data_IF_473778876335
#
_entry.id   IF_473778876335
#
_cell.length_a   1.000
_cell.length_b   1.000
_cell.length_c   1.000
_cell.angle_alpha   90.00
_cell.angle_beta   90.00
_cell.angle_gamma   90.00
#
_symmetry.space_group_name_H-M   'P 1'
#
loop_
_entity.id
_entity.type
_entity.pdbx_description
1 polymer ?
#
# COMPACT_ATOMS: atom_id res chain seq x y z
N UNK A 1 -10.09 9.02 -23.18
CA UNK A 1 -8.67 8.38 -21.74
C UNK A 1 -9.45 7.31 -21.34
N UNK A 2 -8.08 5.91 -21.36
CA UNK A 2 -8.54 4.46 -21.02
C UNK A 2 -9.09 4.64 -19.57
N UNK A 3 -10.12 4.99 -19.26
CA UNK A 3 -10.25 4.97 -17.90
C UNK A 3 -9.90 3.39 -16.86
N UNK A 4 -9.77 2.16 -17.50
CA UNK A 4 -9.07 0.93 -17.13
C UNK A 4 -7.79 1.19 -15.99
N UNK A 5 -6.92 1.94 -16.55
CA UNK A 5 -6.00 1.55 -15.78
C UNK A 5 -6.06 2.84 -14.32
N UNK A 6 -7.08 3.69 -14.39
CA UNK A 6 -7.36 3.93 -13.08
C UNK A 6 -8.22 2.99 -12.07
N UNK A 7 -8.64 2.32 -12.49
CA UNK A 7 -9.98 1.55 -11.58
C UNK A 7 -8.62 0.36 -11.21
N UNK A 8 -7.48 0.05 -11.88
CA UNK A 8 -6.80 -1.24 -11.82
C UNK A 8 -6.18 -0.48 -10.42
N UNK A 9 -5.48 0.58 -9.89
CA UNK A 9 -5.10 1.53 -9.39
C UNK A 9 -5.69 1.53 -7.96
N UNK A 10 -7.66 1.74 -8.06
CA UNK A 10 -8.41 1.94 -7.06
C UNK A 10 -8.40 0.29 -6.42
N UNK A 11 -8.85 -0.56 -7.50
CA UNK A 11 -9.09 -1.93 -7.18
C UNK A 11 -7.90 -2.76 -6.14
N UNK A 12 -6.57 -2.30 -7.03
CA UNK A 12 -5.17 -3.07 -6.08
C UNK A 12 -5.39 -2.33 -4.95
N UNK A 13 -5.21 -0.77 -4.62
CA UNK A 13 -5.46 -0.16 -2.95
C UNK A 13 -6.30 -0.70 -2.22
N UNK A 14 -7.28 -0.88 -2.92
CA UNK A 14 -8.74 -1.27 -2.15
C UNK A 14 -8.08 -2.87 -1.61
N UNK A 15 -7.90 -4.29 -2.22
CA UNK A 15 -8.03 -5.17 -1.53
C UNK A 15 -6.85 -5.47 -1.06
N UNK A 16 -5.48 -4.87 -1.30
CA UNK A 16 -4.49 -4.64 -0.10
C UNK A 16 -5.08 -3.90 1.17
N UNK A 17 -5.79 -2.72 1.32
CA UNK A 17 -5.96 -2.11 2.69
C UNK A 17 -7.40 -2.84 3.30
N UNK A 18 -8.00 -3.50 2.39
CA UNK A 18 -8.69 -3.93 3.43
C UNK A 18 -8.44 -5.66 4.01
N UNK A 19 -7.26 -6.50 3.37
CA UNK A 19 -6.50 -7.05 3.94
C UNK A 19 -5.56 -6.55 5.09
N UNK A 20 -5.42 -5.25 4.89
CA UNK A 20 -4.28 -4.66 5.90
C UNK A 20 -4.78 -4.32 7.34
N UNK A 21 -6.22 -3.53 7.54
CA UNK A 21 -6.53 -3.40 8.36
C UNK A 21 -7.14 -4.46 9.46
N UNK A 22 -7.41 -5.43 9.39
CA UNK A 22 -7.36 -6.48 10.64
C UNK A 22 -6.03 -6.65 11.04
N UNK A 23 -4.55 -6.71 10.29
CA UNK A 23 -3.85 -6.79 11.03
C UNK A 23 -3.51 -5.59 11.52
N UNK A 24 -3.96 -4.74 11.30
CA UNK A 24 -3.05 -2.76 11.97
C UNK A 24 -4.14 -3.08 13.58
N UNK A 25 -5.46 -3.45 13.70
CA UNK A 25 -6.11 -3.54 14.52
C UNK A 25 -5.76 -4.69 15.20
N UNK A 26 -5.09 -5.85 15.29
CA UNK A 26 -4.74 -7.13 15.59
C UNK A 26 -3.08 -7.27 15.97
N UNK A 27 -2.13 -6.70 15.48
CA UNK A 27 -0.96 -6.47 15.51
C UNK A 27 -0.32 -6.29 16.87
N UNK A 28 -0.94 -5.34 17.84
CA UNK A 28 -0.54 -5.09 19.37
C UNK A 28 -0.83 -6.42 19.83
N UNK A 29 -2.29 -6.89 19.77
CA UNK A 29 -2.33 -7.99 20.28
C UNK A 29 -1.46 -9.65 20.24
N UNK A 30 -1.50 -9.80 19.21
CA UNK A 30 -0.66 -10.81 18.15
C UNK A 30 1.21 -10.49 18.88
N UNK A 31 1.67 -9.24 19.03
CA UNK A 31 2.69 -9.26 19.58
C UNK A 31 2.58 -9.15 20.78
N UNK A 32 2.14 -9.05 21.70
CA UNK A 32 2.06 -9.60 22.90
C UNK A 32 1.53 -10.82 23.31
N UNK A 33 0.84 -11.51 22.43
CA UNK A 33 1.21 -13.39 22.62
C UNK A 33 2.50 -13.81 22.44
N UNK A 34 3.35 -13.17 21.96
CA UNK A 34 4.51 -13.58 21.20
C UNK A 34 5.65 -12.84 22.28
N UNK A 35 4.98 -12.67 23.58
CA UNK A 35 5.93 -12.13 24.73
C UNK A 35 6.61 -10.60 24.05
N UNK A 36 6.06 -9.88 23.96
CA UNK A 36 6.35 -8.41 23.76
C UNK A 36 6.01 -7.49 24.65
N UNK A 37 6.76 -6.61 24.87
CA UNK A 37 6.27 -5.56 26.03
C UNK A 37 5.44 -4.55 25.35
N UNK A 38 4.93 -3.59 26.81
CA UNK A 38 4.07 -2.45 26.01
C UNK A 38 5.05 -1.48 25.02
N UNK A 39 6.60 -1.44 26.04
CA UNK A 39 7.71 -0.67 25.18
C UNK A 39 8.15 -1.19 23.97
N UNK A 40 8.03 -2.49 23.91
CA UNK A 40 8.70 -3.13 22.26
C UNK A 40 7.54 -3.22 21.48
N UNK A 41 6.50 -3.34 21.59
CA UNK A 41 5.44 -2.54 20.92
C UNK A 41 5.24 -1.24 20.13
N UNK A 42 5.38 -0.46 20.65
CA UNK A 42 5.64 0.80 21.01
C UNK A 42 6.95 1.15 20.22
N UNK A 43 8.30 0.75 20.58
CA UNK A 43 9.34 0.78 19.40
C UNK A 43 8.92 0.36 17.77
N UNK A 44 8.79 -1.17 17.99
CA UNK A 44 8.21 -1.92 16.71
C UNK A 44 7.32 -0.88 15.83
N UNK A 45 6.41 -0.27 16.05
CA UNK A 45 5.73 1.01 15.80
C UNK A 45 6.65 2.34 15.21
N UNK A 46 7.13 2.94 16.19
CA UNK A 46 8.18 4.16 15.48
C UNK A 46 9.02 3.64 14.25
N UNK A 47 9.98 2.22 14.80
CA UNK A 47 10.69 1.33 13.02
C UNK A 47 9.69 1.93 12.05
N UNK A 48 8.34 0.94 12.20
CA UNK A 48 7.44 1.23 11.58
C UNK A 48 7.71 2.58 10.34
N UNK A 49 7.31 3.69 11.31
CA UNK A 49 7.15 5.21 11.04
C UNK A 49 8.39 5.55 10.43
N UNK A 50 9.44 5.58 11.08
CA UNK A 50 10.99 5.42 11.05
C UNK A 50 11.43 5.37 9.74
N UNK A 51 10.90 4.14 8.76
CA UNK A 51 11.12 3.63 7.88
C UNK A 51 10.44 4.22 6.73
N UNK A 52 8.71 4.52 7.07
CA UNK A 52 8.40 4.93 5.81
C UNK A 52 9.11 6.51 6.05
N UNK A 53 9.22 7.18 6.77
CA UNK A 53 10.10 8.75 6.86
C UNK A 53 11.19 8.55 6.13
N UNK A 54 12.30 7.87 6.07
CA UNK A 54 13.55 7.66 5.45
C UNK A 54 12.98 7.28 3.99
N UNK A 55 12.26 6.61 3.61
CA UNK A 55 11.86 5.63 2.42
C UNK A 55 10.81 6.87 1.28
N UNK A 56 10.51 7.43 2.08
CA UNK A 56 9.27 8.09 1.19
C UNK A 56 9.63 9.17 -0.07
N UNK A 57 11.07 9.67 0.18
CA UNK A 57 11.64 10.47 -0.66
C UNK A 57 12.45 9.62 -1.50
N UNK A 58 12.98 8.76 -1.08
CA UNK A 58 13.89 7.95 -2.38
C UNK A 58 13.00 6.80 -3.22
N UNK A 59 11.71 6.48 -2.42
CA UNK A 59 11.29 5.45 -3.29
C UNK A 59 10.08 6.72 -4.57
N UNK A 60 9.90 7.45 -4.29
CA UNK A 60 9.40 8.94 -4.90
C UNK A 60 10.30 8.92 -5.92
N UNK A 61 12.19 9.41 -6.22
CA UNK A 61 12.74 9.23 -7.08
C UNK A 61 12.28 7.81 -7.96
N UNK A 62 12.60 6.39 -7.21
CA UNK A 62 12.50 5.25 -7.61
C UNK A 62 11.32 5.19 -8.71
N UNK A 63 9.67 5.77 -8.06
CA UNK A 63 8.83 5.43 -8.77
C UNK A 63 8.81 6.71 -10.00
N UNK A 64 9.78 7.57 -10.06
CA UNK A 64 9.91 8.16 -11.05
C UNK A 64 10.85 7.82 -12.63
N UNK A 65 11.74 6.94 -11.79
CA UNK A 65 13.21 6.21 -12.73
C UNK A 65 12.24 5.25 -13.02
N UNK A 66 11.47 4.46 -12.37
CA UNK A 66 10.97 2.99 -12.76
C UNK A 66 10.01 2.45 -13.56
N UNK A 67 9.05 3.97 -13.18
CA UNK A 67 7.62 3.75 -13.75
C UNK A 67 6.73 3.35 -12.59
N UNK A 68 5.57 4.02 -12.97
CA UNK A 68 4.54 3.94 -12.12
C UNK A 68 3.80 2.55 -11.67
N UNK A 69 3.60 1.63 -13.00
CA UNK A 69 3.38 0.15 -12.73
C UNK A 69 4.20 -0.66 -12.25
N UNK A 70 5.58 -0.82 -12.10
CA UNK A 70 6.26 -1.57 -11.60
C UNK A 70 6.29 -1.67 -10.40
N UNK A 71 6.13 0.18 -10.11
CA UNK A 71 6.49 0.29 -8.75
C UNK A 71 4.61 0.03 -7.53
N UNK A 72 3.81 0.09 -8.60
CA UNK A 72 2.91 -0.09 -8.27
C UNK A 72 2.74 -1.41 -7.24
N UNK A 73 3.19 -2.68 -8.82
CA UNK A 73 3.25 -3.94 -7.78
C UNK A 73 4.31 -4.24 -7.10
N UNK A 74 5.45 -3.86 -7.34
CA UNK A 74 6.26 -3.94 -5.94
C UNK A 74 5.88 -3.16 -4.07
N UNK A 75 4.65 -2.24 -4.28
CA UNK A 75 4.10 -2.12 -3.18
C UNK A 75 3.02 -3.16 -3.20
N UNK A 76 2.24 -4.12 -3.76
CA UNK A 76 1.34 -4.86 -3.83
C UNK A 76 1.80 -6.05 -3.31
N UNK A 77 2.28 -6.61 -4.37
CA UNK A 77 3.80 -7.44 -3.79
C UNK A 77 4.18 -7.76 -2.69
N UNK A 78 5.04 -6.53 -2.53
CA UNK A 78 6.07 -6.20 -1.22
C UNK A 78 5.21 -6.61 0.19
N UNK A 79 3.76 -5.82 0.21
CA UNK A 79 2.48 -5.58 1.17
C UNK A 79 2.19 -7.47 1.29
N UNK A 80 1.48 -8.15 -0.12
CA UNK A 80 2.21 -9.48 0.34
C UNK A 80 3.14 -10.51 0.59
N UNK A 81 4.33 -10.60 0.56
CA UNK A 81 5.29 -10.53 0.73
C UNK A 81 5.02 -10.31 2.83
N UNK A 82 5.19 -9.13 3.24
CA UNK A 82 5.14 -8.74 4.46
C UNK A 82 4.02 -9.30 5.49
N UNK A 83 3.12 -9.12 4.36
CA UNK A 83 1.49 -10.15 5.35
C UNK A 83 2.13 -11.85 5.60
N UNK A 84 2.46 -12.46 4.81
CA UNK A 84 2.69 -13.39 5.05
C UNK A 84 4.25 -13.70 6.16
N UNK A 85 4.94 -13.09 6.12
CA UNK A 85 6.30 -12.98 6.56
C UNK A 85 5.75 -12.79 8.27
N UNK A 86 4.59 -12.11 8.18
CA UNK A 86 3.99 -11.86 9.91
C UNK A 86 3.50 -12.95 10.20
N UNK A 87 2.89 -13.61 9.64
CA UNK A 87 2.39 -15.21 9.99
C UNK A 87 3.28 -16.47 10.07
N UNK A 88 4.75 -15.62 9.60
CA UNK A 88 5.68 -16.98 9.62
C UNK A 88 6.28 -16.02 10.94
N UNK A 89 6.08 -15.18 12.06
CA UNK A 89 7.24 -14.65 12.18
C UNK A 89 7.02 -15.54 13.82
N UNK A 90 8.55 -16.20 14.22
CA UNK A 90 8.39 -17.28 15.23
C UNK A 90 8.52 -15.93 16.74
N UNK A 91 8.98 -15.09 16.90
CA UNK A 91 9.43 -14.20 17.74
C UNK A 91 8.98 -12.54 17.21
N UNK A 92 8.52 -11.66 18.28
CA UNK A 92 8.28 -10.25 17.84
C UNK A 92 9.45 -9.64 17.56
N UNK A 93 10.66 -9.54 17.58
CA UNK A 93 12.07 -9.09 17.19
C UNK A 93 11.85 -9.36 15.36
N UNK A 94 11.39 -10.48 14.79
CA UNK A 94 11.12 -10.46 13.64
C UNK A 94 10.85 -9.55 12.96
N UNK A 95 9.52 -8.62 13.65
CA UNK A 95 8.51 -7.82 12.96
C UNK A 95 9.30 -6.18 12.72
N UNK A 96 10.44 -6.08 13.38
CA UNK A 96 11.17 -5.12 13.43
C UNK A 96 11.72 -4.71 11.68
N UNK A 97 12.47 -5.96 11.31
CA UNK A 97 12.76 -5.85 9.46
C UNK A 97 11.82 -5.76 8.83
N UNK A 98 10.68 -6.72 9.18
CA UNK A 98 9.45 -6.61 8.37
C UNK A 98 9.02 -5.59 8.19
N UNK A 99 8.71 -4.11 9.73
CA UNK A 99 8.30 -2.76 9.43
C UNK A 99 8.87 -2.11 8.29
N UNK A 100 10.77 -2.45 7.90
CA UNK A 100 11.10 -2.05 7.03
C UNK A 100 10.63 -2.21 6.32
N UNK A 101 10.47 -3.50 5.81
CA UNK A 101 9.66 -4.08 4.11
C UNK A 101 8.83 -3.98 4.03
N UNK A 102 7.27 -3.64 5.30
CA UNK A 102 6.41 -2.79 5.05
C UNK A 102 6.53 -1.05 4.55
N UNK A 103 7.72 -0.77 5.46
CA UNK A 103 7.69 0.72 4.91
C UNK A 103 7.88 0.89 3.32
N UNK A 104 8.70 0.16 2.62
CA UNK A 104 9.24 0.38 1.27
C UNK A 104 7.66 -0.10 0.49
N UNK A 105 6.95 -0.96 1.25
CA UNK A 105 5.90 -1.78 0.55
C UNK A 105 5.00 -0.81 0.29
N UNK A 106 4.54 0.41 1.32
CA UNK A 106 3.64 1.15 1.50
C UNK A 106 4.15 2.21 0.74
N UNK A 107 5.34 2.95 1.20
CA UNK A 107 5.76 4.06 0.15
C UNK A 107 5.80 3.73 -1.27
N UNK A 108 6.12 2.77 -1.76
CA UNK A 108 6.09 2.49 -3.59
C UNK A 108 4.56 2.65 -3.77
N UNK A 109 3.79 1.98 -2.75
CA UNK A 109 1.97 1.78 -3.12
C UNK A 109 1.60 3.19 -3.33
N UNK A 110 1.80 4.08 -2.26
CA UNK A 110 1.23 5.29 -1.99
C UNK A 110 1.61 6.38 -3.32
N UNK A 111 3.24 6.40 -3.71
CA UNK A 111 4.06 7.24 -4.11
C UNK A 111 3.55 7.32 -5.78
N UNK A 112 3.23 5.75 -5.94
CA UNK A 112 2.63 4.89 -7.32
C UNK A 112 1.81 5.51 -8.05
N UNK A 113 -0.11 4.88 -6.88
CA UNK A 113 -0.86 5.53 -7.17
C UNK A 113 -0.94 7.25 -6.98
N UNK A 114 -0.33 7.33 -6.06
CA UNK A 114 -1.04 9.27 -6.17
C UNK A 114 -0.27 9.68 -7.73
N UNK A 115 1.25 9.30 -8.28
CA UNK A 115 1.73 9.62 -9.34
C UNK A 115 1.36 9.28 -10.73
N UNK A 116 0.73 8.23 -10.62
CA UNK A 116 -0.36 7.57 -11.71
C UNK A 116 -1.22 8.13 -11.92
N UNK A 117 -2.36 8.56 -10.87
CA UNK A 117 -3.33 9.43 -10.98
C UNK A 117 -3.38 10.69 -11.27
N UNK A 118 -2.00 11.19 -10.82
CA UNK A 118 -1.60 12.99 -11.08
C UNK A 118 -1.45 12.71 -12.94
N UNK A 119 -0.80 11.71 -13.59
CA UNK A 119 -0.70 11.90 -14.28
C UNK A 119 -1.47 11.51 -15.73
N UNK A 120 -2.62 10.96 -15.04
CA UNK A 120 -3.84 10.42 -15.94
C UNK A 120 -5.08 11.44 -15.78
N UNK A 121 -5.28 12.12 -14.67
CA UNK A 121 -6.31 12.53 -14.63
C UNK A 121 -6.59 13.98 -14.92
N UNK A 122 -7.50 14.26 -15.60
CA UNK A 122 -7.77 16.15 -15.96
C UNK A 122 -7.18 16.74 -14.61
N UNK A 123 -6.89 18.02 -15.19
CA UNK A 123 -6.16 19.15 -14.21
C UNK A 123 -7.14 19.33 -13.06
N UNK A 124 -8.34 19.80 -13.73
CA UNK A 124 -9.70 19.88 -13.13
C UNK A 124 -10.19 19.16 -11.84
N UNK A 125 -9.71 17.59 -12.46
CA UNK A 125 -10.21 16.51 -11.57
C UNK A 125 -9.46 15.63 -10.92
N UNK A 126 -8.60 16.08 -10.63
CA UNK A 126 -7.16 15.66 -9.92
C UNK A 126 -7.08 15.57 -8.35
N UNK A 127 -7.89 16.62 -8.02
CA UNK A 127 -7.93 17.08 -7.02
C UNK A 127 -9.34 15.69 -6.15
N UNK A 128 -10.32 15.89 -7.25
CA UNK A 128 -11.64 14.76 -6.79
C UNK A 128 -11.28 12.94 -7.03
N UNK A 129 -9.95 12.59 -8.25
CA UNK A 129 -9.73 11.47 -8.30
C UNK A 129 -8.89 11.32 -6.95
N UNK A 130 -7.76 11.94 -6.42
CA UNK A 130 -6.99 11.55 -5.43
C UNK A 130 -7.80 11.65 -3.79
N UNK A 131 -8.85 12.31 -3.90
CA UNK A 131 -9.56 11.74 -3.24
C UNK A 131 -10.22 10.85 -2.81
N UNK A 132 -10.98 10.16 -3.90
CA UNK A 132 -11.39 9.71 -4.05
C UNK A 132 -10.79 7.60 -3.42
N UNK A 133 -9.75 8.03 -3.96
CA UNK A 133 -8.42 6.91 -3.38
C UNK A 133 -8.47 7.12 -1.65
N UNK A 134 -8.30 8.10 -0.95
CA UNK A 134 -8.57 7.76 0.21
C UNK A 134 -10.30 7.79 0.65
N UNK A 135 -11.25 7.96 -0.48
CA UNK A 135 -12.43 7.41 -0.17
C UNK A 135 -12.46 6.06 0.11
N UNK A 136 -12.09 5.21 -1.50
CA UNK A 136 -11.79 3.92 -1.58
C UNK A 136 -10.94 3.09 -0.07
N UNK A 137 -10.06 3.59 0.43
CA UNK A 137 -9.40 3.20 1.34
C UNK A 137 -10.14 3.16 2.72
N UNK A 138 -10.97 4.07 3.01
CA UNK A 138 -12.26 4.08 4.06
C UNK A 138 -12.83 3.34 3.95
N UNK A 139 -13.54 3.01 2.69
CA UNK A 139 -14.02 1.76 2.44
C UNK A 139 -13.77 0.66 2.76
N UNK A 140 -12.50 0.19 1.87
CA UNK A 140 -11.68 -1.18 2.19
C UNK A 140 -11.32 -1.14 3.86
N UNK A 141 -11.37 0.23 4.42
CA UNK A 141 -11.00 -0.18 6.21
C UNK A 141 -12.23 -0.66 6.83
N UNK A 142 -13.94 -0.65 6.77
CA UNK A 142 -14.56 -1.39 6.97
C UNK A 142 -14.89 -2.91 6.33
N UNK A 143 -15.29 -2.93 5.40
CA UNK A 143 -14.78 -4.11 4.33
C UNK A 143 -13.55 -4.83 5.16
N UNK A 144 -12.82 -4.30 5.57
CA UNK A 144 -11.65 -5.02 6.06
C UNK A 144 -11.99 -5.72 7.71
N UNK A 145 -12.30 -4.76 8.11
CA UNK A 145 -12.43 -4.42 9.31
C UNK A 145 -13.39 -5.62 9.88
N UNK A 146 -14.73 -5.34 8.77
CA UNK A 146 -16.12 -7.12 8.97
C UNK A 146 -15.05 -8.10 8.45
N UNK A 147 -14.47 -7.98 7.35
CA UNK A 147 -14.06 -9.46 7.21
C UNK A 147 -12.93 -9.64 8.47
N UNK A 148 -12.07 -9.02 8.80
CA UNK A 148 -11.25 -9.50 10.26
C UNK A 148 -12.09 -9.83 11.66
N UNK A 149 -13.09 -9.24 11.81
CA UNK A 149 -14.40 -9.70 12.97
C UNK A 149 -14.89 -11.14 12.45
N UNK A 150 -15.19 -11.36 11.10
CA UNK A 150 -16.12 -13.07 10.60
C UNK A 150 -15.18 -13.80 11.14
N UNK A 151 -13.64 -13.39 10.43
CA UNK A 151 -12.81 -14.69 10.00
C UNK A 151 -11.67 -14.96 11.14
N UNK A 152 -11.14 -14.36 12.11
CA UNK A 152 -10.23 -14.14 13.36
C UNK A 152 -10.49 -15.06 14.34
N UNK A 153 -11.66 -15.55 14.60
CA UNK A 153 -12.25 -16.25 15.53
C UNK A 153 -12.48 -17.83 15.04
N UNK A 154 -12.34 -18.20 13.94
CA UNK A 154 -12.76 -19.41 12.97
C UNK A 154 -11.27 -19.68 12.22
N UNK A 155 -10.40 -18.58 12.32
CA UNK A 155 -9.21 -19.07 11.48
C UNK A 155 -7.88 -18.81 12.19
N UNK A 156 -8.15 -17.95 13.30
CA UNK A 156 -6.85 -17.36 13.99
C UNK A 156 -6.11 -16.53 13.59
N UNK A 157 -5.26 -15.51 13.82
CA UNK A 157 -4.83 -14.17 13.61
C UNK A 157 -3.98 -14.77 12.71
N UNK A 158 -2.85 -16.35 12.58
CA UNK A 158 -1.95 -16.24 11.51
C UNK A 158 -2.57 -16.17 9.88
N UNK A 159 -3.58 -17.30 10.01
CA UNK A 159 -4.25 -17.38 9.16
C UNK A 159 -4.87 -16.15 8.50
N UNK A 160 -5.50 -15.37 9.02
CA UNK A 160 -6.08 -14.25 8.83
C UNK A 160 -4.93 -13.52 8.13
N UNK A 161 -3.25 -13.26 8.36
CA UNK A 161 -2.50 -12.56 8.06
C UNK A 161 -2.02 -13.26 6.49
N UNK A 162 -2.17 -14.64 6.15
CA UNK A 162 -2.39 -15.11 4.96
C UNK A 162 -3.33 -14.82 4.10
N UNK A 163 -4.68 -14.34 4.86
CA UNK A 163 -5.43 -14.31 4.01
C UNK A 163 -5.41 -12.47 3.55
N UNK A 164 -4.73 -12.25 3.97
CA UNK A 164 -4.59 -10.62 3.77
C UNK A 164 -3.51 -10.27 2.67
N UNK A 165 -2.58 -11.48 2.94
CA UNK A 165 -1.64 -11.70 1.76
C UNK A 165 -2.35 -11.97 0.13
N UNK A 166 -2.57 -12.71 0.29
CA UNK A 166 -3.91 -13.08 -0.68
C UNK A 166 -4.38 -12.63 -1.38
N UNK A 167 -5.20 -11.53 -0.46
CA UNK A 167 -6.08 -10.36 -1.24
C UNK A 167 -4.92 -9.33 -2.10
N UNK A 168 -4.12 -9.15 -1.19
CA UNK A 168 -2.89 -8.03 -1.42
C UNK A 168 -2.08 -8.58 -3.05
N UNK A 169 -1.83 -9.75 -3.11
CA UNK A 169 -1.45 -10.80 -4.10
C UNK A 169 -2.52 -10.55 -5.45
N UNK A 170 -3.74 -10.92 -5.33
CA UNK A 170 -4.99 -10.59 -5.80
C UNK A 170 -5.24 -9.14 -6.51
N UNK A 171 -4.70 -8.28 -6.04
CA UNK A 171 -4.49 -6.72 -6.17
C UNK A 171 -3.39 -6.74 -7.02
N UNK A 172 -2.39 -7.07 -6.69
CA UNK A 172 -1.16 -7.01 -7.32
C UNK A 172 -1.15 -7.60 -9.02
N UNK A 173 -2.00 -9.11 -9.08
CA UNK A 173 -2.08 -9.75 -10.19
C UNK A 173 -3.14 -8.87 -11.15
N UNK A 174 -4.51 -8.23 -10.62
CA UNK A 174 -5.46 -7.77 -11.19
C UNK A 174 -4.58 -6.06 -12.01
N UNK A 175 -3.60 -5.52 -11.12
CA UNK A 175 -3.19 -4.24 -11.58
C UNK A 175 -1.92 -4.46 -12.87
N UNK A 176 -1.18 -5.99 -12.41
CA UNK A 176 -0.23 -6.77 -13.83
C UNK A 176 -1.03 -6.34 -14.70
N UNK A 177 -2.27 -7.26 -14.64
CA UNK A 177 -2.81 -7.57 -15.92
C UNK A 177 -3.87 -6.00 -16.73
N UNK A 178 -3.93 -5.16 -16.07
CA UNK A 178 -4.96 -4.45 -16.50
C UNK A 178 -4.55 -2.58 -16.19
N UNK A 179 -3.41 -2.66 -15.60
CA UNK A 179 -2.80 -0.75 -15.71
C UNK A 179 -2.06 -1.18 -16.44
N UNK A 180 -2.17 -0.17 -17.81
CA UNK A 180 -1.27 0.71 -18.88
C UNK A 180 -0.36 1.24 -18.08
N UNK A 181 1.43 1.28 -18.51
CA UNK A 181 1.91 2.03 -18.33
C UNK A 181 1.81 3.55 -18.40
N UNK A 182 1.98 4.71 -17.01
CA UNK A 182 1.46 6.10 -17.37
C UNK A 182 3.19 7.03 -18.05
N UNK A 183 2.65 7.14 -19.60
CA UNK A 183 3.65 8.17 -20.42
C UNK A 183 3.37 9.35 -19.61
N UNK A 184 5.02 9.54 -19.23
CA UNK A 184 5.76 11.10 -18.72
C UNK A 184 4.90 11.84 -19.45
N UNK A 185 3.71 12.58 -18.36
CA UNK A 185 3.57 13.87 -18.87
C UNK A 185 4.37 14.70 -19.28
N UNK A 186 5.07 15.27 -20.51
CA UNK A 186 5.79 16.19 -21.28
C UNK A 186 5.39 17.34 -20.85
N UNK A 187 6.31 18.15 -19.78
CA UNK A 187 5.94 19.70 -19.07
C UNK A 187 5.43 20.35 -20.25
N UNK A 188 4.07 20.93 -19.94
CA UNK A 188 3.53 21.91 -21.06
C UNK A 188 3.84 22.96 -20.37
N UNK A 189 5.16 23.01 -20.29
CA UNK A 189 5.43 24.70 -19.66
C UNK A 189 6.57 25.10 -20.45
N UNK A 190 6.76 25.34 -21.68
CA UNK A 190 7.71 25.54 -22.16
C UNK A 190 7.67 26.17 -23.61
N UNK A 191 6.05 26.84 -23.83
CA UNK A 191 5.73 27.60 -24.87
C UNK A 191 4.64 28.83 -24.10
N UNK A 192 4.88 29.53 -23.42
CA UNK A 192 4.08 30.41 -23.42
C UNK A 192 5.06 31.33 -22.43
N UNK A 193 6.16 32.23 -22.79
CA UNK A 193 6.70 33.62 -22.64
C UNK A 193 8.05 33.65 -23.35
N UNK A 194 8.00 33.81 -25.02
CA UNK A 194 8.45 34.55 -25.82
C UNK A 194 7.46 35.38 -26.85
N UNK A 195 7.43 37.03 -26.83
CA UNK A 195 6.56 37.50 -27.35
C UNK A 195 5.54 38.40 -26.51
N UNK A 196 5.70 39.47 -26.42
CA UNK A 196 5.79 40.82 -26.49
C UNK A 196 6.46 41.65 -25.91
#
# INVERSE_FOLDING_TARGET
>A
PRLGGLKAVYVGFFLRNAGATGIWALLPIYLASLGASRLWIGLLYAVNLASQAALMGYVGYLTDRLGRKPTLLLGLFGSSAVFALYGLAPSYLWVAPIHVLLGLSWCSLINASTAYIGDRAPLEAQGYMMSLLFTVTGLAWIAGSSLAAATVDLLGLRNYMFLAASLSSLGGLYVARFMEEAGRRANATSAGHVGV
#
